data_IF_785478978253
#
_entry.id   IF_785478978253
#
_cell.length_a   1.000
_cell.length_b   1.000
_cell.length_c   1.000
_cell.angle_alpha   90.00
_cell.angle_beta   90.00
_cell.angle_gamma   90.00
#
_symmetry.space_group_name_H-M   'P 1'
#
loop_
_entity.id
_entity.type
_entity.pdbx_description
1 polymer ?
#
# COMPACT_ATOMS: atom_id res chain seq x y z
N UNK A 1 11.06 -15.45 26.83
CA UNK A 1 12.16 -14.09 26.56
C UNK A 1 11.22 -12.67 26.74
N UNK A 2 11.83 -11.82 27.06
CA UNK A 2 11.45 -11.04 27.32
C UNK A 2 12.29 -9.62 26.53
N UNK A 3 11.92 -8.92 25.91
CA UNK A 3 12.45 -7.62 25.18
C UNK A 3 13.66 -8.18 24.43
N UNK A 4 13.50 -9.26 23.56
CA UNK A 4 14.61 -9.73 23.10
C UNK A 4 14.25 -9.43 21.18
N UNK A 5 15.59 -9.40 21.03
CA UNK A 5 15.61 -8.52 19.72
C UNK A 5 16.13 -9.67 18.44
N UNK A 6 14.46 -9.98 17.86
CA UNK A 6 14.74 -11.16 17.20
C UNK A 6 14.92 -10.29 16.32
N UNK A 7 15.23 -9.35 15.15
CA UNK A 7 15.99 -8.73 13.71
C UNK A 7 16.77 -7.86 14.20
N UNK A 8 17.79 -7.43 14.00
CA UNK A 8 18.85 -6.43 13.45
C UNK A 8 19.91 -6.56 12.30
N UNK A 9 18.89 -6.29 11.58
CA UNK A 9 19.19 -6.65 9.64
C UNK A 9 19.87 -4.88 9.31
N UNK A 10 20.80 -4.80 8.82
CA UNK A 10 21.35 -3.55 8.40
C UNK A 10 20.51 -3.63 6.63
N UNK A 11 20.48 -2.01 6.17
CA UNK A 11 20.01 -2.30 4.85
C UNK A 11 21.05 -2.62 4.18
N UNK A 12 21.01 -3.43 2.81
CA UNK A 12 21.72 -3.92 2.12
C UNK A 12 20.29 -4.03 0.55
N UNK A 13 21.72 -4.03 -0.67
CA UNK A 13 20.89 -3.88 -2.12
C UNK A 13 20.16 -5.09 -2.27
N UNK A 14 20.38 -6.14 -1.55
CA UNK A 14 19.83 -7.28 -1.60
C UNK A 14 18.49 -7.62 -0.46
N UNK A 15 18.48 -7.26 0.71
CA UNK A 15 17.63 -7.32 1.31
C UNK A 15 16.44 -6.72 1.22
N UNK A 16 15.13 -7.75 1.54
CA UNK A 16 13.98 -7.46 1.41
C UNK A 16 13.16 -6.82 2.81
N UNK A 17 13.81 -7.19 3.55
CA UNK A 17 13.66 -6.94 5.07
C UNK A 17 15.01 -6.36 5.86
N UNK A 18 14.68 -5.10 6.58
CA UNK A 18 15.85 -4.46 7.67
C UNK A 18 15.10 -3.61 8.26
N UNK A 19 15.97 -3.59 9.32
CA UNK A 19 15.86 -3.02 10.68
C UNK A 19 16.19 -3.61 11.78
N UNK A 20 14.85 -2.99 13.10
CA UNK A 20 15.12 -3.90 14.36
C UNK A 20 13.78 -4.38 14.86
N UNK A 21 13.57 -5.48 15.32
CA UNK A 21 12.31 -5.91 15.93
C UNK A 21 12.67 -6.66 17.31
N UNK A 22 11.79 -5.94 18.15
CA UNK A 22 12.04 -6.25 19.47
C UNK A 22 10.94 -7.21 20.24
N UNK A 23 10.98 -8.18 20.66
CA UNK A 23 9.90 -8.95 21.23
C UNK A 23 9.38 -9.45 22.42
N UNK A 24 8.39 -9.52 22.68
CA UNK A 24 8.27 -10.51 24.22
C UNK A 24 7.92 -11.83 23.60
N UNK A 25 7.79 -12.96 23.70
CA UNK A 25 8.21 -14.58 23.53
C UNK A 25 7.99 -15.28 24.21
N UNK A 26 6.96 -16.18 24.57
CA UNK A 26 6.66 -17.44 25.27
C UNK A 26 5.62 -18.16 24.19
N UNK A 27 6.90 -19.47 24.41
CA UNK A 27 6.33 -20.69 23.54
C UNK A 27 6.56 -21.70 24.08
N UNK A 28 6.11 -23.13 23.70
CA UNK A 28 6.78 -24.86 24.27
C UNK A 28 6.68 -24.96 22.88
N UNK A 29 8.02 -25.93 22.89
CA UNK A 29 8.78 -27.00 21.68
C UNK A 29 8.35 -28.29 22.55
N UNK A 30 7.41 -28.95 21.31
CA UNK A 30 7.37 -30.54 22.27
C UNK A 30 7.40 -31.49 20.70
N UNK A 31 7.35 -33.02 21.54
CA UNK A 31 7.95 -33.88 20.13
C UNK A 31 9.49 -34.50 20.19
N UNK A 32 9.13 -35.34 19.38
CA UNK A 32 10.58 -35.84 18.17
C UNK A 32 11.09 -34.76 17.87
N UNK A 33 12.48 -34.52 16.96
CA UNK A 33 13.08 -34.12 16.51
C UNK A 33 12.44 -33.69 14.87
N UNK A 34 11.84 -34.76 14.79
CA UNK A 34 11.02 -35.05 12.99
C UNK A 34 9.89 -34.38 13.49
N UNK A 35 9.12 -34.01 14.04
CA UNK A 35 7.87 -33.88 14.44
C UNK A 35 7.71 -32.84 15.81
N UNK A 36 8.60 -31.61 15.26
CA UNK A 36 8.46 -30.68 16.76
C UNK A 36 7.10 -29.53 16.37
N UNK A 37 6.23 -29.82 17.40
CA UNK A 37 4.90 -29.19 17.63
C UNK A 37 5.29 -28.11 18.53
N UNK A 38 5.34 -26.53 18.10
CA UNK A 38 5.47 -25.25 18.51
C UNK A 38 4.23 -24.79 18.71
N UNK A 39 3.79 -24.16 20.17
CA UNK A 39 3.20 -23.42 20.41
C UNK A 39 3.01 -22.26 21.22
N UNK A 40 2.73 -20.86 20.84
CA UNK A 40 2.82 -19.85 21.78
C UNK A 40 2.29 -18.23 21.18
N UNK A 41 2.99 -17.61 21.95
CA UNK A 41 2.11 -16.03 22.05
C UNK A 41 3.75 -15.41 21.58
N UNK A 42 3.63 -14.22 21.04
CA UNK A 42 4.77 -13.29 20.88
C UNK A 42 4.29 -11.51 20.60
N UNK A 43 4.56 -10.73 21.21
CA UNK A 43 4.13 -9.43 21.17
C UNK A 43 5.20 -8.34 20.69
N UNK A 44 5.25 -8.16 20.10
CA UNK A 44 5.78 -7.37 19.14
C UNK A 44 6.00 -6.21 19.74
N UNK A 45 7.25 -5.88 19.92
CA UNK A 45 7.04 -4.48 21.19
C UNK A 45 7.02 -3.01 20.36
N UNK A 46 6.18 -2.09 20.85
CA UNK A 46 6.22 -0.63 20.19
C UNK A 46 7.68 0.22 19.84
N UNK A 47 8.83 -0.36 20.25
CA UNK A 47 9.91 0.29 19.92
C UNK A 47 11.09 -0.78 18.65
N UNK A 48 10.06 -1.68 17.73
CA UNK A 48 10.11 -2.14 16.67
C UNK A 48 10.12 -1.22 15.45
N UNK A 49 10.38 -1.16 14.46
CA UNK A 49 11.28 -0.28 13.68
C UNK A 49 11.97 -1.35 12.09
N UNK A 50 10.82 -1.55 11.24
CA UNK A 50 11.21 -2.68 10.08
C UNK A 50 10.87 -1.97 9.12
N UNK A 51 11.84 -2.10 7.86
CA UNK A 51 11.33 -1.99 6.83
C UNK A 51 11.35 -3.17 5.50
N UNK A 52 10.37 -2.68 4.38
CA UNK A 52 9.92 -4.06 4.08
C UNK A 52 10.07 -3.80 2.38
N UNK A 53 10.51 -3.99 1.74
CA UNK A 53 11.26 -3.68 0.29
C UNK A 53 10.12 -4.47 -0.78
N UNK A 54 9.38 -3.40 -1.40
CA UNK A 54 8.94 -4.51 -2.59
C UNK A 54 9.62 -4.52 -3.54
N UNK A 55 9.93 -5.71 -4.19
CA UNK A 55 10.70 -5.32 -5.63
C UNK A 55 10.00 -5.67 -6.83
N UNK A 56 8.87 -6.27 -6.44
CA UNK A 56 7.65 -6.45 -7.91
C UNK A 56 6.70 -5.65 -7.76
N UNK A 57 7.08 -4.04 -6.84
CA UNK A 57 5.55 -3.34 -7.21
C UNK A 57 5.03 -3.04 -8.08
N UNK A 58 3.35 -3.22 -7.57
CA UNK A 58 2.54 -3.28 -8.66
C UNK A 58 2.25 -1.79 -9.36
N UNK A 59 2.76 -1.00 -8.40
CA UNK A 59 2.83 0.19 -7.98
C UNK A 59 4.00 1.28 -8.88
N UNK A 60 4.93 0.43 -9.58
CA UNK A 60 6.47 1.04 -10.38
C UNK A 60 5.43 1.27 -11.96
N UNK A 61 5.96 2.56 -12.25
CA UNK A 61 4.88 2.69 -13.40
C UNK A 61 6.17 2.66 -14.73
N UNK A 62 7.25 2.08 -14.53
CA UNK A 62 8.19 1.16 -15.06
C UNK A 62 7.91 -0.34 -16.25
N UNK A 63 7.25 -0.59 -14.40
CA UNK A 63 7.19 -2.28 -15.33
C UNK A 63 5.83 -2.68 -16.09
N UNK A 64 5.42 -1.25 -15.94
CA UNK A 64 3.84 -1.50 -17.10
C UNK A 64 4.43 -0.79 -18.05
N UNK A 65 5.02 0.17 -18.34
CA UNK A 65 5.73 0.28 -19.77
C UNK A 65 6.80 -1.14 -20.33
N UNK A 66 7.00 -2.02 -19.83
CA UNK A 66 8.00 -2.91 -19.74
C UNK A 66 6.62 -4.11 -20.65
N UNK A 67 5.74 -4.40 -20.35
CA UNK A 67 5.02 -5.46 -20.27
C UNK A 67 4.39 -5.12 -22.06
N UNK A 68 4.18 -3.91 -22.28
CA UNK A 68 3.40 -3.52 -23.58
C UNK A 68 4.95 -3.62 -24.62
N UNK A 69 5.92 -3.62 -24.25
CA UNK A 69 6.93 -4.02 -25.46
C UNK A 69 8.16 -5.30 -24.95
N UNK A 70 7.57 -5.98 -25.68
CA UNK A 70 8.40 -7.64 -25.34
C UNK A 70 9.34 -6.94 -26.61
N UNK A 71 10.92 -6.48 -26.46
CA UNK A 71 11.61 -7.10 -27.59
C UNK A 71 12.05 -8.47 -27.09
N UNK A 72 11.30 -9.84 -27.95
CA UNK A 72 12.08 -10.79 -28.16
C UNK A 72 13.29 -11.06 -28.70
N UNK A 73 14.27 -10.91 -27.91
CA UNK A 73 15.70 -11.24 -28.90
C UNK A 73 15.45 -13.06 -28.81
N UNK A 74 15.22 -13.22 -29.91
CA UNK A 74 15.76 -14.45 -30.44
C UNK A 74 16.40 -15.55 -30.06
N UNK A 75 18.37 -15.07 -29.90
CA UNK A 75 19.41 -15.33 -29.22
C UNK A 75 19.78 -16.12 -27.92
N UNK A 76 18.46 -15.45 -26.87
CA UNK A 76 19.14 -15.72 -25.29
C UNK A 76 18.35 -17.35 -24.94
N UNK A 77 18.76 -18.33 -24.82
CA UNK A 77 18.73 -19.30 -24.92
C UNK A 77 19.48 -19.12 -23.26
N UNK A 78 19.46 -18.47 -22.45
CA UNK A 78 20.09 -18.51 -20.77
C UNK A 78 18.79 -19.01 -20.00
N UNK A 79 18.35 -19.66 -19.76
CA UNK A 79 17.03 -20.31 -18.74
C UNK A 79 17.70 -18.79 -17.55
N UNK A 80 16.30 -18.64 -17.49
CA UNK A 80 15.99 -17.77 -16.18
C UNK A 80 15.60 -18.53 -15.08
N UNK A 81 16.95 -18.56 -14.23
CA UNK A 81 17.05 -19.24 -13.28
C UNK A 81 15.95 -18.36 -12.70
N UNK A 82 14.53 -18.88 -12.41
CA UNK A 82 13.78 -19.11 -11.66
C UNK A 82 13.96 -18.27 -9.82
N UNK A 83 14.53 -17.11 -9.35
CA UNK A 83 15.15 -17.33 -7.84
C UNK A 83 13.85 -17.91 -7.04
N UNK A 84 13.98 -19.13 -7.20
CA UNK A 84 13.37 -20.06 -5.75
C UNK A 84 13.67 -19.14 -4.58
N UNK A 85 13.30 -18.15 -4.36
CA UNK A 85 12.95 -17.84 -2.72
C UNK A 85 13.16 -19.47 -1.78
N UNK A 86 14.39 -19.83 -1.59
CA UNK A 86 14.92 -20.74 -0.49
C UNK A 86 13.77 -20.86 0.56
N UNK A 87 12.68 -21.73 0.46
CA UNK A 87 11.98 -22.06 0.93
C UNK A 87 12.64 -23.02 2.51
N UNK A 88 12.89 -22.17 3.62
CA UNK A 88 13.37 -22.66 5.15
C UNK A 88 12.42 -23.98 5.70
N UNK A 89 12.89 -25.04 4.35
CA UNK A 89 12.11 -26.25 5.25
C UNK A 89 12.96 -26.38 7.00
N UNK A 90 11.64 -26.01 7.62
CA UNK A 90 12.29 -26.36 9.07
C UNK A 90 11.56 -28.21 9.39
N UNK A 91 11.68 -28.60 8.49
CA UNK A 91 11.34 -30.05 8.49
C UNK A 91 10.79 -30.43 9.16
N UNK A 92 9.02 -31.21 9.25
CA UNK A 92 8.36 -31.38 10.11
C UNK A 92 7.64 -31.05 11.21
N UNK A 93 8.23 -30.00 11.15
CA UNK A 93 7.93 -28.94 12.71
C UNK A 93 6.38 -28.37 12.13
N UNK A 94 5.67 -28.04 13.29
CA UNK A 94 4.20 -27.79 13.11
C UNK A 94 4.53 -26.57 14.27
N UNK A 95 4.34 -25.26 13.87
CA UNK A 95 3.97 -24.19 14.24
C UNK A 95 2.90 -23.02 14.53
N UNK A 96 2.39 -23.23 15.50
CA UNK A 96 0.78 -21.78 15.78
C UNK A 96 1.12 -20.95 16.82
N UNK A 97 1.53 -19.87 16.35
CA UNK A 97 2.22 -18.38 17.29
C UNK A 97 0.77 -17.72 17.23
N UNK A 98 0.09 -16.77 17.87
CA UNK A 98 -0.75 -15.51 18.45
C UNK A 98 0.56 -14.57 18.54
N UNK A 99 0.42 -13.28 17.52
CA UNK A 99 0.83 -12.20 17.52
C UNK A 99 0.51 -10.98 17.84
N UNK A 100 0.96 -10.14 18.83
CA UNK A 100 0.15 -8.85 19.48
C UNK A 100 1.06 -7.95 18.95
N UNK A 101 0.51 -7.16 17.98
CA UNK A 101 1.44 -6.17 17.76
C UNK A 101 1.20 -4.70 18.44
N UNK A 102 2.18 -4.26 19.01
CA UNK A 102 1.86 -2.99 19.86
C UNK A 102 1.51 -1.56 19.03
N UNK A 103 0.81 -1.03 18.76
CA UNK A 103 -0.05 0.60 18.16
C UNK A 103 1.43 1.35 17.98
N UNK A 104 2.06 1.28 18.89
CA UNK A 104 3.34 2.22 18.19
C UNK A 104 4.34 1.39 17.22
N UNK A 105 4.29 0.80 16.99
CA UNK A 105 5.23 -0.48 15.70
C UNK A 105 5.17 0.61 14.53
N UNK A 106 6.32 0.82 14.41
CA UNK A 106 6.26 1.60 12.86
C UNK A 106 7.20 0.66 11.85
N UNK A 107 6.15 0.41 10.85
CA UNK A 107 6.47 -0.60 9.57
C UNK A 107 6.51 0.52 8.02
N UNK A 108 7.77 0.57 7.71
CA UNK A 108 8.24 1.34 6.49
C UNK A 108 7.82 0.01 5.15
N UNK A 109 7.78 0.51 4.25
CA UNK A 109 6.80 -0.01 3.15
C UNK A 109 8.03 0.74 2.27
N UNK A 110 8.80 0.28 1.43
CA UNK A 110 9.54 0.96 0.43
C UNK A 110 8.85 0.35 -1.22
N UNK A 111 8.25 1.15 -1.69
CA UNK A 111 7.50 0.93 -2.78
C UNK A 111 8.17 0.50 -4.11
N UNK A 112 9.43 1.48 -4.06
CA UNK A 112 10.55 0.96 -4.99
C UNK A 112 11.65 0.65 -4.08
N UNK A 113 12.42 0.33 -4.73
CA UNK A 113 13.72 -0.70 -4.25
C UNK A 113 14.85 0.51 -3.87
N UNK A 114 14.86 1.60 -4.37
CA UNK A 114 15.52 3.13 -4.24
C UNK A 114 15.28 3.64 -2.49
N UNK A 115 13.99 3.52 -2.20
CA UNK A 115 12.97 4.30 -1.31
C UNK A 115 12.64 5.26 -1.18
N UNK A 116 12.53 5.65 -2.78
CA UNK A 116 12.20 7.34 -3.13
C UNK A 116 10.56 7.56 -2.83
N UNK A 117 9.81 6.53 -3.36
CA UNK A 117 8.55 5.71 -3.04
C UNK A 117 8.18 4.97 -1.95
N UNK A 118 7.68 4.97 -0.77
CA UNK A 118 7.76 4.76 0.47
C UNK A 118 6.39 4.86 0.88
N UNK A 119 5.05 4.06 1.77
CA UNK A 119 4.88 3.85 3.26
C UNK A 119 5.25 4.23 4.31
N UNK A 120 5.15 4.88 5.17
CA UNK A 120 5.40 4.81 7.09
C UNK A 120 4.24 4.37 7.26
N UNK A 121 3.95 3.45 8.29
CA UNK A 121 2.76 2.76 9.10
C UNK A 121 3.21 2.72 10.10
N UNK A 122 2.45 3.41 11.23
CA UNK A 122 2.00 3.08 12.61
C UNK A 122 0.78 2.75 12.83
N UNK A 123 0.84 1.21 14.16
CA UNK A 123 -0.18 0.83 14.19
C UNK A 123 0.18 -0.63 14.68
N UNK A 124 -1.02 -0.91 14.72
CA UNK A 124 -1.35 -2.72 15.82
C UNK A 124 -2.24 -3.45 15.29
N UNK A 125 -2.42 -4.23 16.07
CA UNK A 125 -3.19 -5.84 15.58
C UNK A 125 -2.81 -6.91 16.09
N UNK A 126 -3.63 -7.60 16.17
CA UNK A 126 -3.72 -9.48 16.50
C UNK A 126 -3.56 -10.07 14.97
N UNK A 127 -2.74 -10.87 14.83
CA UNK A 127 -2.18 -11.81 14.32
C UNK A 127 -2.45 -13.17 14.51
N UNK A 128 -2.48 -14.39 13.49
CA UNK A 128 -2.35 -16.17 13.98
C UNK A 128 -1.82 -15.90 12.99
N UNK A 129 -0.19 -16.93 13.21
CA UNK A 129 0.74 -17.53 12.26
C UNK A 129 0.73 -19.03 12.77
N UNK A 130 0.67 -20.05 11.12
CA UNK A 130 0.61 -21.12 11.21
C UNK A 130 1.75 -21.43 10.37
N UNK A 131 2.97 -22.72 10.75
CA UNK A 131 3.99 -23.26 10.09
C UNK A 131 3.64 -24.90 9.53
N UNK A 132 3.10 -25.02 8.82
CA UNK A 132 2.72 -26.75 8.50
C UNK A 132 3.97 -27.51 8.41
N UNK A 133 4.08 -28.83 9.06
CA UNK A 133 4.64 -29.69 8.41
C UNK A 133 5.23 -29.96 6.94
N UNK A 134 4.53 -29.65 6.19
CA UNK A 134 4.35 -29.21 4.42
C UNK A 134 5.12 -27.93 4.06
N UNK A 135 5.28 -27.59 5.12
CA UNK A 135 5.98 -26.19 4.53
C UNK A 135 5.34 -25.09 4.38
N UNK A 136 3.52 -25.00 4.06
CA UNK A 136 3.11 -24.05 4.36
C UNK A 136 3.22 -23.03 5.45
N UNK A 137 2.81 -21.94 4.75
CA UNK A 137 2.89 -20.03 6.01
C UNK A 137 1.37 -20.18 5.63
N UNK A 138 0.72 -19.77 6.88
CA UNK A 138 -0.44 -18.93 6.96
C UNK A 138 0.05 -17.75 7.81
N UNK A 139 -0.89 -17.18 7.85
CA UNK A 139 -0.80 -16.04 8.10
C UNK A 139 -2.60 -15.17 8.46
N UNK A 140 -3.13 -14.91 9.49
CA UNK A 140 -4.24 -14.16 9.45
C UNK A 140 -4.75 -13.13 10.38
N UNK A 141 -5.25 -12.86 10.00
CA UNK A 141 -5.64 -11.55 10.97
C UNK A 141 -5.59 -9.65 10.69
N UNK A 142 -5.33 -8.81 11.34
CA UNK A 142 -5.59 -7.42 10.76
C UNK A 142 -4.90 -6.77 11.88
N UNK A 143 -3.67 -6.25 10.89
CA UNK A 143 -3.09 -4.82 10.97
C UNK A 143 -3.91 -3.48 11.02
N UNK A 144 -4.16 -3.21 12.07
CA UNK A 144 -4.84 -1.53 11.96
C UNK A 144 -3.99 -0.33 12.09
N UNK A 145 -4.35 0.17 11.03
CA UNK A 145 -3.15 1.99 10.75
C UNK A 145 -3.91 2.64 11.60
N UNK A 146 -3.03 3.43 12.67
CA UNK A 146 -3.07 4.59 13.44
C UNK A 146 -3.19 6.38 12.98
N UNK A 147 -1.61 5.87 12.19
CA UNK A 147 -1.37 6.78 11.62
C UNK A 147 -0.20 6.42 10.50
N UNK A 148 -0.09 7.43 10.02
CA UNK A 148 1.36 7.23 8.75
C UNK A 148 1.26 8.61 7.40
N UNK A 149 2.05 7.99 6.61
CA UNK A 149 2.88 8.39 5.28
C UNK A 149 2.71 8.05 4.67
N UNK A 150 2.45 8.60 3.42
CA UNK A 150 2.60 7.94 1.77
C UNK A 150 3.43 9.16 1.25
N UNK A 151 4.75 8.64 0.46
CA UNK A 151 5.34 9.19 -0.38
C UNK A 151 5.29 8.73 -1.64
N UNK A 152 4.71 9.57 -2.32
CA UNK A 152 4.30 8.68 -3.69
C UNK A 152 4.34 9.67 -5.03
N UNK A 153 5.16 9.40 -6.25
CA UNK A 153 5.64 9.94 -7.19
C UNK A 153 4.96 9.59 -8.35
N UNK A 154 3.92 10.03 -8.70
CA UNK A 154 3.35 9.98 -9.97
C UNK A 154 4.35 10.88 -11.24
N UNK A 155 3.82 10.29 -12.31
CA UNK A 155 4.91 10.75 -13.66
C UNK A 155 4.34 12.29 -13.69
N UNK A 156 2.97 12.59 -13.30
CA UNK A 156 2.55 13.97 -14.24
C UNK A 156 2.06 14.73 -12.70
N UNK A 157 2.39 14.05 -11.52
CA UNK A 157 1.77 15.02 -10.29
C UNK A 157 3.28 15.43 -9.79
N UNK A 158 3.61 16.06 -9.08
CA UNK A 158 4.50 16.59 -8.25
C UNK A 158 4.43 15.19 -7.48
N UNK A 159 5.84 15.25 -6.99
CA UNK A 159 6.37 14.57 -5.24
C UNK A 159 5.41 14.93 -4.47
N UNK A 160 4.71 13.98 -3.45
CA UNK A 160 3.22 14.44 -2.79
C UNK A 160 3.59 13.50 -2.04
N UNK A 161 3.31 14.20 -0.43
CA UNK A 161 3.25 13.29 0.38
C UNK A 161 1.71 13.39 1.44
N UNK A 162 1.18 12.43 1.49
CA UNK A 162 -0.15 12.23 1.62
C UNK A 162 -0.51 11.09 3.00
N UNK A 163 -0.98 11.92 4.60
CA UNK A 163 -1.45 11.32 5.13
C UNK A 163 -2.28 10.21 5.23
N UNK A 164 -1.97 9.22 5.96
CA UNK A 164 -2.54 7.86 6.21
C UNK A 164 -3.99 8.11 7.09
N UNK A 165 -5.02 7.93 6.48
CA UNK A 165 -6.87 8.00 7.03
C UNK A 165 -6.87 6.96 7.92
N UNK A 166 -7.26 7.27 8.97
CA UNK A 166 -7.84 6.55 10.04
C UNK A 166 -8.76 5.52 9.54
N UNK A 167 -9.14 4.20 10.51
CA UNK A 167 -9.87 3.13 9.34
C UNK A 167 -9.28 2.22 8.53
N UNK A 168 -7.91 2.66 7.78
CA UNK A 168 -6.96 2.21 6.86
C UNK A 168 -6.39 0.82 7.95
N UNK A 169 -6.18 -0.18 6.99
CA UNK A 169 -5.84 -1.45 7.48
C UNK A 169 -5.16 -2.41 6.20
N UNK A 170 -4.41 -3.10 6.84
CA UNK A 170 -3.79 -4.82 5.91
C UNK A 170 -4.74 -6.00 6.47
N UNK A 171 -5.43 -6.82 6.17
CA UNK A 171 -5.22 -7.98 6.59
C UNK A 171 -4.75 -9.08 5.41
N UNK A 172 -4.63 -9.93 6.51
CA UNK A 172 -4.03 -11.21 5.73
C UNK A 172 -4.94 -12.64 6.44
N UNK A 173 -5.81 -13.38 5.48
CA UNK A 173 -6.27 -14.50 5.24
C UNK A 173 -5.95 -15.62 4.85
N UNK A 174 -4.60 -15.53 4.84
CA UNK A 174 -3.70 -17.40 4.69
C UNK A 174 -2.59 -16.89 3.89
N UNK A 175 -2.46 -16.45 2.90
CA UNK A 175 -1.45 -16.18 2.23
C UNK A 175 -0.32 -15.31 2.95
N UNK A 176 0.52 -15.02 2.88
CA UNK A 176 1.33 -14.22 3.65
C UNK A 176 2.43 -13.09 2.91
N UNK A 177 2.06 -13.27 1.54
CA UNK A 177 2.59 -12.38 0.53
C UNK A 177 1.54 -11.92 -0.14
N UNK A 178 -0.11 -12.02 -0.37
CA UNK A 178 -0.71 -11.54 -0.83
C UNK A 178 -1.99 -11.43 0.45
N UNK A 179 -1.59 -9.90 1.16
CA UNK A 179 -2.70 -9.61 2.26
C UNK A 179 -3.43 -9.06 1.11
N UNK A 180 -5.01 -8.33 1.69
CA UNK A 180 -5.55 -7.54 1.50
C UNK A 180 -5.48 -6.04 2.11
N UNK A 181 -5.93 -5.23 1.42
CA UNK A 181 -5.13 -4.20 1.44
C UNK A 181 -6.79 -2.76 1.66
N UNK A 182 -6.41 -2.03 2.47
CA UNK A 182 -7.81 -1.14 2.66
C UNK A 182 -7.28 0.20 3.30
N UNK A 183 -6.27 1.39 2.64
CA UNK A 183 -5.18 2.54 2.62
C UNK A 183 -6.01 3.47 2.35
N UNK A 184 -6.41 4.09 2.71
CA UNK A 184 -6.73 6.05 2.32
C UNK A 184 -5.41 6.76 2.92
N UNK A 185 -4.63 7.65 1.93
CA UNK A 185 -3.89 8.51 2.29
C UNK A 185 -4.20 9.75 1.72
N UNK A 186 -4.18 10.54 2.34
CA UNK A 186 -4.91 12.55 1.79
C UNK A 186 -4.20 13.13 1.91
N UNK A 187 -3.94 14.49 1.04
CA UNK A 187 -3.48 15.65 1.49
C UNK A 187 -4.75 16.93 1.43
N UNK A 188 -4.19 17.61 2.30
CA UNK A 188 -5.49 19.25 2.46
C UNK A 188 -5.12 19.75 1.69
N UNK A 189 -5.48 20.05 0.19
CA UNK A 189 -5.67 20.71 -0.69
C UNK A 189 -6.75 22.16 -0.48
N UNK A 190 -6.58 23.40 0.04
CA UNK A 190 -7.24 24.31 -0.28
C UNK A 190 -7.89 25.25 -1.71
N UNK A 191 -8.87 25.38 -1.95
CA UNK A 191 -9.20 25.65 -3.38
C UNK A 191 -10.47 26.70 -3.44
N UNK A 192 -10.48 27.69 -4.24
CA UNK A 192 -11.62 28.47 -4.63
C UNK A 192 -12.87 27.42 -5.28
N UNK A 193 -14.27 28.11 -4.33
CA UNK A 193 -15.29 27.25 -5.34
C UNK A 193 -16.59 28.61 -5.24
N UNK A 194 -16.90 28.30 -7.03
CA UNK A 194 -17.54 29.85 -7.19
C UNK A 194 -18.40 29.31 -7.72
N UNK A 195 -19.50 29.26 -8.18
CA UNK A 195 -20.56 29.37 -9.69
C UNK A 195 -20.54 30.69 -10.24
N UNK A 196 -20.42 30.66 -11.66
CA UNK A 196 -20.60 32.16 -12.33
C UNK A 196 -21.11 33.09 -11.60
N UNK A 197 -20.78 34.03 -11.47
CA UNK A 197 -21.44 35.52 -10.92
C UNK A 197 -21.74 35.40 -9.31
N UNK A 198 -21.36 34.57 -8.63
CA UNK A 198 -21.46 34.58 -7.78
C UNK A 198 -20.08 34.51 -6.92
N UNK A 199 -20.17 35.01 -5.25
CA UNK A 199 -18.86 35.65 -4.47
C UNK A 199 -18.26 33.99 -3.98
N UNK A 200 -17.04 34.17 -5.06
CA UNK A 200 -15.91 32.67 -4.67
C UNK A 200 -15.84 32.56 -3.21
N UNK A 201 -15.88 31.12 -2.64
CA UNK A 201 -15.07 30.71 -1.20
C UNK A 201 -14.06 29.97 -1.37
N UNK A 202 -13.21 29.89 -0.27
CA UNK A 202 -12.23 28.47 -0.18
C UNK A 202 -13.17 27.60 0.56
N UNK A 203 -13.22 26.27 -0.13
CA UNK A 203 -13.23 25.02 0.76
C UNK A 203 -11.93 24.83 0.78
N UNK A 204 -11.53 23.95 2.41
CA UNK A 204 -10.89 22.77 2.60
C UNK A 204 -11.52 21.30 1.75
N UNK A 205 -10.22 20.48 1.00
CA UNK A 205 -10.13 19.55 0.18
C UNK A 205 -9.34 18.15 0.63
N UNK A 206 -10.01 17.20 0.75
CA UNK A 206 -9.43 15.64 1.12
C UNK A 206 -9.04 15.22 -0.02
N UNK A 207 -7.74 15.24 -0.60
CA UNK A 207 -7.46 14.84 -2.33
C UNK A 207 -6.14 13.63 -2.20
N UNK A 208 -6.60 12.61 -2.64
CA UNK A 208 -5.62 11.32 -2.35
C UNK A 208 -6.21 10.11 -3.09
N UNK A 209 -4.93 8.64 -2.39
CA UNK A 209 -5.33 8.07 -3.11
C UNK A 209 -6.21 6.99 -2.29
N UNK A 210 -6.51 6.18 -2.47
CA UNK A 210 -7.76 4.85 -1.82
C UNK A 210 -6.68 3.37 -2.34
N UNK A 211 -5.68 2.59 -2.04
CA UNK A 211 -5.34 1.18 -2.30
C UNK A 211 -6.41 0.34 -1.76
N UNK A 212 -6.81 -0.41 -2.62
CA UNK A 212 -7.93 -1.51 -2.21
C UNK A 212 -7.88 -2.86 -2.58
N UNK A 213 -8.44 -3.95 -2.14
CA UNK A 213 -8.00 -5.03 -2.62
C UNK A 213 -7.09 -5.80 -2.71
N UNK A 214 -6.35 -7.39 -3.10
CA UNK A 214 -5.19 -7.63 -2.60
C UNK A 214 -3.80 -7.53 -2.96
N UNK A 215 -2.59 -7.78 -2.42
CA UNK A 215 -1.62 -6.83 -3.17
C UNK A 215 -0.90 -7.56 -4.30
N UNK A 216 -1.65 -8.71 -4.89
CA UNK A 216 -1.11 -9.15 -6.36
C UNK A 216 -2.50 -8.60 -7.54
N UNK A 217 -3.88 -7.93 -7.03
CA UNK A 217 -4.54 -7.85 -7.69
C UNK A 217 -4.89 -5.86 -7.21
N UNK A 218 -3.99 -5.50 -6.98
CA UNK A 218 -3.72 -3.81 -6.41
C UNK A 218 -5.02 -2.71 -6.94
N UNK A 219 -5.86 -2.80 -6.08
CA UNK A 219 -6.86 -1.95 -6.66
C UNK A 219 -6.65 0.12 -6.12
N UNK A 220 -5.91 0.76 -7.10
CA UNK A 220 -5.53 1.89 -6.45
C UNK A 220 -7.01 3.18 -7.45
N UNK A 221 -7.05 4.40 -6.74
CA UNK A 221 -8.13 5.31 -6.84
C UNK A 221 -8.25 6.70 -6.59
N UNK A 222 -8.37 7.14 -7.23
CA UNK A 222 -8.14 9.08 -6.87
C UNK A 222 -9.18 9.06 -5.89
N UNK A 223 -9.20 9.65 -4.65
CA UNK A 223 -10.53 9.92 -3.62
C UNK A 223 -10.22 11.54 -3.82
N UNK A 224 -11.65 12.00 -3.75
CA UNK A 224 -12.06 13.38 -3.26
C UNK A 224 -12.91 13.83 -2.33
N UNK A 225 -12.86 14.32 -1.52
CA UNK A 225 -14.04 14.64 -0.04
C UNK A 225 -13.86 16.30 0.39
N UNK A 226 -14.48 16.69 0.12
CA UNK A 226 -15.14 18.33 1.07
C UNK A 226 -15.58 17.84 2.69
N UNK A 227 -15.22 17.29 3.23
CA UNK A 227 -15.67 16.88 4.83
C UNK A 227 -16.41 18.32 5.45
N UNK A 228 -15.67 19.47 4.94
CA UNK A 228 -16.12 20.48 5.70
C UNK A 228 -16.74 21.67 5.17
N UNK A 229 -17.58 21.40 3.96
CA UNK A 229 -18.80 21.92 3.09
C UNK A 229 -19.22 21.26 2.82
N UNK A 230 -20.63 20.91 3.18
CA UNK A 230 -21.43 19.81 2.82
C UNK A 230 -22.77 19.84 1.34
N UNK A 231 -22.31 21.17 1.03
CA UNK A 231 -23.19 21.73 -0.40
C UNK A 231 -22.28 21.30 -1.71
N UNK A 232 -20.52 21.18 -1.39
CA UNK A 232 -19.53 20.57 -2.47
C UNK A 232 -19.80 19.10 -2.16
N UNK A 233 -19.50 18.59 -0.76
CA UNK A 233 -19.69 17.42 -0.63
C UNK A 233 -20.63 16.52 -1.23
N UNK A 234 -21.81 17.20 -1.15
CA UNK A 234 -22.95 16.37 -2.09
C UNK A 234 -23.09 16.82 -3.69
N UNK A 235 -21.86 17.78 -4.03
CA UNK A 235 -22.26 17.90 -5.48
C UNK A 235 -21.05 16.66 -6.04
N UNK A 236 -19.79 16.33 -5.09
CA UNK A 236 -18.74 15.94 -5.08
C UNK A 236 -19.61 14.04 -5.23
N UNK A 237 -20.67 13.99 -4.48
CA UNK A 237 -21.41 12.45 -4.29
C UNK A 237 -22.38 11.97 -5.34
N UNK A 238 -22.63 13.33 -6.08
CA UNK A 238 -23.52 13.13 -7.04
C UNK A 238 -22.97 12.71 -8.52
N UNK A 239 -21.30 12.92 -8.27
CA UNK A 239 -20.40 12.80 -9.19
C UNK A 239 -19.93 11.07 -9.34
N UNK A 240 -20.11 10.78 -10.97
CA UNK A 240 -19.81 9.28 -11.00
C UNK A 240 -17.98 8.80 -10.29
N UNK A 241 -17.34 7.38 -9.86
CA UNK A 241 -16.44 7.54 -9.16
C UNK A 241 -15.33 7.85 -9.99
N UNK A 242 -15.45 8.06 -11.92
CA UNK A 242 -14.36 8.27 -12.48
C UNK A 242 -14.45 9.61 -12.42
N UNK A 243 -15.00 10.74 -12.50
CA UNK A 243 -15.50 12.26 -12.98
C UNK A 243 -14.78 12.38 -11.66
N UNK A 244 -15.13 12.14 -10.31
CA UNK A 244 -14.29 12.77 -9.13
C UNK A 244 -12.99 12.15 -8.98
N UNK A 245 -12.95 10.77 -9.58
CA UNK A 245 -11.55 10.58 -9.27
C UNK A 245 -10.67 11.44 -10.73
N UNK A 246 -10.88 11.63 -12.14
CA UNK A 246 -9.96 13.09 -12.56
C UNK A 246 -10.24 14.37 -12.22
N UNK A 247 -10.97 14.75 -11.31
CA UNK A 247 -11.31 16.09 -10.40
C UNK A 247 -10.34 15.93 -9.52
N UNK A 248 -9.56 14.83 -8.60
CA UNK A 248 -8.74 14.51 -7.65
C UNK A 248 -7.38 14.93 -8.11
N UNK A 249 -7.07 14.19 -9.30
CA UNK A 249 -5.83 13.94 -10.03
C UNK A 249 -5.73 15.82 -10.40
N UNK A 250 -6.78 16.32 -11.16
CA UNK A 250 -6.69 17.46 -11.81
C UNK A 250 -6.63 18.48 -10.14
N UNK A 251 -6.96 18.28 -8.98
CA UNK A 251 -6.61 19.11 -7.86
C UNK A 251 -5.14 18.77 -7.30
N UNK A 252 -4.80 17.55 -7.62
CA UNK A 252 -3.28 17.45 -7.03
C UNK A 252 -2.16 18.02 -7.80
N UNK A 253 -2.56 17.98 -9.34
CA UNK A 253 -1.40 18.43 -10.52
C UNK A 253 -1.75 20.29 -10.07
N UNK A 254 -2.84 20.87 -10.04
CA UNK A 254 -3.18 22.37 -10.36
C UNK A 254 -3.62 23.11 -8.94
N UNK A 255 -3.70 22.21 -8.04
CA UNK A 255 -3.72 22.67 -6.48
C UNK A 255 -5.82 23.92 -6.78
N UNK A 256 -6.20 23.47 -7.86
CA UNK A 256 -7.41 24.22 -8.27
C UNK A 256 -8.49 23.04 -8.23
N UNK A 257 -10.05 23.88 -7.94
CA UNK A 257 -10.67 22.99 -7.82
C UNK A 257 -11.71 23.08 -9.36
N UNK A 258 -12.04 22.69 -10.32
CA UNK A 258 -12.05 22.48 -11.31
C UNK A 258 -13.56 21.56 -11.88
N UNK A 259 -15.00 22.08 -11.21
CA UNK A 259 -15.85 21.97 -11.75
C UNK A 259 -16.24 21.57 -13.27
N UNK A 260 -16.75 20.46 -13.85
CA UNK A 260 -17.62 20.85 -15.24
C UNK A 260 -17.97 22.17 -15.45
N UNK A 261 -17.43 23.11 -16.22
CA UNK A 261 -18.38 24.48 -16.78
C UNK A 261 -17.30 25.83 -16.69
N UNK A 262 -16.25 25.40 -15.77
CA UNK A 262 -15.07 26.58 -16.11
C UNK A 262 -13.45 26.45 -16.80
N UNK A 263 -13.82 26.31 -17.98
CA UNK A 263 -12.76 25.89 -19.01
C UNK A 263 -12.28 27.34 -19.13
N UNK A 264 -11.11 27.89 -18.20
CA UNK A 264 -10.51 29.48 -18.80
C UNK A 264 -9.03 29.02 -18.37
N UNK A 265 -8.38 29.02 -19.92
CA UNK A 265 -6.95 28.79 -19.55
C UNK A 265 -6.21 27.71 -20.65
N UNK A 266 -6.06 27.65 -21.71
CA UNK A 266 -4.79 27.04 -22.28
C UNK A 266 -3.99 26.02 -22.09
N UNK A 267 -3.55 25.56 -21.07
CA UNK A 267 -3.05 24.18 -20.62
C UNK A 267 -4.49 23.08 -20.61
N UNK A 268 -3.36 22.41 -22.14
CA UNK A 268 -4.09 20.89 -22.84
C UNK A 268 -3.57 19.47 -21.53
N UNK A 269 -4.02 19.87 -20.31
CA UNK A 269 -4.10 18.61 -18.95
C UNK A 269 -4.65 17.83 -19.69
N UNK A 270 -5.58 17.75 -20.35
CA UNK A 270 -6.90 17.27 -20.72
C UNK A 270 -6.22 15.69 -21.54
N UNK A 271 -4.93 15.97 -22.12
CA UNK A 271 -4.84 14.89 -23.04
C UNK A 271 -3.58 13.77 -22.36
N UNK A 272 -2.77 15.02 -21.34
CA UNK A 272 -2.22 13.81 -20.67
C UNK A 272 -2.57 13.25 -19.67
N UNK A 273 -4.00 13.88 -19.08
CA UNK A 273 -4.63 13.09 -18.10
C UNK A 273 -5.13 12.33 -18.74
N UNK A 274 -5.92 12.61 -19.80
CA UNK A 274 -6.79 11.21 -20.07
C UNK A 274 -6.14 10.15 -20.59
N UNK A 275 -4.74 9.79 -21.45
CA UNK A 275 -3.93 8.81 -21.23
C UNK A 275 -3.69 8.56 -20.17
N UNK A 276 -3.25 8.96 -19.04
CA UNK A 276 -2.74 8.60 -17.91
C UNK A 276 -3.91 7.54 -17.27
N UNK A 277 -5.77 8.29 -17.26
CA UNK A 277 -6.61 7.73 -16.47
C UNK A 277 -7.13 6.80 -17.67
N UNK A 278 -6.68 6.73 -18.48
CA UNK A 278 -7.00 5.50 -19.56
C UNK A 278 -5.91 4.34 -19.36
N UNK A 279 -4.76 4.42 -19.10
CA UNK A 279 -4.11 3.79 -18.61
C UNK A 279 -3.67 3.03 -17.11
N UNK A 280 -4.89 3.76 -16.42
CA UNK A 280 -5.01 3.16 -15.01
C UNK A 280 -6.27 3.03 -15.20
N UNK A 281 -7.35 3.39 -15.30
CA UNK A 281 -8.89 2.76 -15.61
C UNK A 281 -9.11 1.92 -16.29
N UNK A 282 -8.14 1.38 -17.40
CA UNK A 282 -8.47 0.44 -17.54
C UNK A 282 -8.04 -0.81 -17.12
N UNK A 283 -7.18 -0.45 -15.83
CA UNK A 283 -6.87 -1.62 -14.99
C UNK A 283 -8.05 -2.08 -14.00
N UNK A 284 -9.07 -1.19 -13.87
CA UNK A 284 -10.04 -1.36 -13.35
C UNK A 284 -11.33 -2.05 -13.39
N UNK A 285 -11.47 -1.97 -15.31
CA UNK A 285 -11.87 -2.59 -15.80
C UNK A 285 -12.29 -4.47 -16.36
N UNK A 286 -11.12 -4.94 -15.85
CA UNK A 286 -10.37 -6.20 -15.89
C UNK A 286 -11.36 -7.74 -14.93
N UNK A 287 -12.34 -6.76 -14.13
CA UNK A 287 -13.09 -7.86 -12.86
C UNK A 287 -14.45 -7.84 -13.03
N UNK A 288 -14.84 -8.14 -14.26
CA UNK A 288 -16.77 -8.68 -14.27
C UNK A 288 -16.74 -9.76 -14.41
N UNK A 289 -17.34 -10.96 -14.08
CA UNK A 289 -17.45 -12.29 -13.60
C UNK A 289 -18.07 -12.63 -15.19
#
# INVERSE_FOLDING_TARGET
AENYELLNAPRTKRAMVYGKMYVDFNATLRGPVEELVMRGNMNILGKTNVTYVLKDSPLTVNDRLGDMVTFVNFNDTTSVEESSVQQISLGGMDVAMTMHIDQAVQARVDLVPDGSNYMLLEGGGDLSFQYTPQGDMLLTGRYSLMSGEMKYQIPIIPLKTFNIQNGSYVEWTGNIMNPQLNITATERVRASVGEDGKTSRIVGFDVGIALSQSLENLGLAFTLSAPEDASVQDQLNAMSVEERGKLAVTMLVTGMYMAEGNSTGGFNVNNALNSFLQSELSLIHISEP
#
